data_IF_244616874216
#
_entry.id   IF_244616874216
#
_cell.length_a   1.000
_cell.length_b   1.000
_cell.length_c   1.000
_cell.angle_alpha   90.00
_cell.angle_beta   90.00
_cell.angle_gamma   90.00
#
_symmetry.space_group_name_H-M   'P 1'
#
loop_
_entity.id
_entity.type
_entity.pdbx_description
1 polymer ?
#
# COMPACT_ATOMS: atom_id res chain seq x y z
N UNK A 1 10.87 -25.31 -11.62
CA UNK A 1 11.80 -24.06 -12.33
C UNK A 1 11.21 -23.09 -12.83
N UNK A 2 9.75 -23.71 -13.27
CA UNK A 2 9.20 -22.78 -14.11
C UNK A 2 8.41 -20.90 -13.71
N UNK A 3 8.46 -20.97 -12.43
CA UNK A 3 8.25 -19.63 -11.92
C UNK A 3 9.31 -18.49 -12.01
N UNK A 4 10.74 -19.24 -11.80
CA UNK A 4 11.85 -18.38 -11.78
C UNK A 4 12.12 -17.86 -12.87
N UNK A 5 11.46 -18.40 -14.24
CA UNK A 5 12.07 -17.95 -15.70
C UNK A 5 10.97 -17.22 -15.90
N UNK A 6 9.62 -16.65 -15.32
CA UNK A 6 8.94 -15.44 -15.47
C UNK A 6 9.22 -14.42 -14.88
N UNK A 7 10.06 -14.56 -13.88
CA UNK A 7 10.19 -13.65 -12.69
C UNK A 7 10.51 -11.87 -13.70
N UNK A 8 11.90 -12.51 -14.43
CA UNK A 8 12.15 -11.32 -15.11
C UNK A 8 10.78 -10.22 -15.74
N UNK A 9 10.18 -11.28 -16.34
CA UNK A 9 9.08 -9.99 -16.85
C UNK A 9 8.28 -9.41 -16.01
N UNK A 10 7.74 -10.54 -14.94
CA UNK A 10 6.84 -9.90 -14.00
C UNK A 10 7.54 -8.67 -13.28
N UNK A 11 8.52 -8.77 -13.18
CA UNK A 11 8.98 -7.80 -12.37
C UNK A 11 9.32 -6.48 -13.17
N UNK A 12 9.68 -6.37 -14.54
CA UNK A 12 9.17 -5.66 -15.95
C UNK A 12 8.04 -4.59 -15.28
N UNK A 13 7.05 -5.92 -15.82
CA UNK A 13 5.99 -5.31 -15.74
C UNK A 13 5.05 -4.24 -14.26
N UNK A 14 5.31 -5.19 -13.22
CA UNK A 14 5.34 -4.67 -12.22
C UNK A 14 5.91 -2.66 -11.73
N UNK A 15 6.91 -3.17 -12.26
CA UNK A 15 7.61 -1.63 -12.20
C UNK A 15 7.37 -0.56 -13.22
N UNK A 16 6.76 -1.04 -14.86
CA UNK A 16 5.86 -0.37 -15.59
C UNK A 16 4.63 0.16 -14.86
N UNK A 17 3.99 -0.73 -13.92
CA UNK A 17 2.92 -0.34 -13.28
C UNK A 17 3.09 1.11 -12.38
N UNK A 18 4.56 0.68 -11.84
CA UNK A 18 4.64 1.50 -10.24
C UNK A 18 5.18 2.54 -10.75
N UNK A 19 5.93 2.81 -12.07
CA UNK A 19 6.57 4.08 -12.73
C UNK A 19 5.07 4.78 -13.22
N UNK A 20 3.91 4.47 -13.81
CA UNK A 20 2.93 5.44 -14.07
C UNK A 20 1.87 5.58 -12.84
N UNK A 21 1.98 4.45 -11.75
CA UNK A 21 1.14 4.74 -10.26
C UNK A 21 2.17 6.21 -9.65
N UNK A 22 3.01 6.22 -9.50
CA UNK A 22 3.80 7.13 -9.28
C UNK A 22 4.14 8.92 -9.91
N UNK A 23 4.12 8.72 -11.27
CA UNK A 23 3.33 9.70 -11.99
C UNK A 23 2.18 10.33 -11.22
N UNK A 24 1.08 9.63 -11.94
CA UNK A 24 -0.16 10.19 -11.56
C UNK A 24 -1.01 9.89 -10.06
N UNK A 25 0.08 10.15 -8.82
CA UNK A 25 0.10 9.59 -7.31
C UNK A 25 0.78 10.29 -6.64
N UNK A 26 1.75 11.07 -7.22
CA UNK A 26 3.44 11.45 -5.89
C UNK A 26 2.31 12.70 -5.26
N UNK A 27 1.68 13.53 -6.37
CA UNK A 27 0.90 15.00 -5.49
C UNK A 27 -0.67 14.51 -4.87
N UNK A 28 -0.98 13.59 -5.15
CA UNK A 28 -2.55 13.30 -4.28
C UNK A 28 -2.76 13.90 -3.43
N UNK A 29 -3.41 14.51 -3.64
CA UNK A 29 -4.44 15.47 -2.45
C UNK A 29 -4.42 14.45 -0.75
N UNK A 30 -5.45 13.25 -1.13
CA UNK A 30 -6.09 12.38 -0.53
C UNK A 30 -4.79 11.18 -0.09
N UNK A 31 -3.53 11.05 -0.89
CA UNK A 31 -3.26 9.97 -0.41
C UNK A 31 -1.59 10.29 -0.47
N UNK A 32 -0.98 9.63 0.47
CA UNK A 32 0.71 9.60 0.38
C UNK A 32 1.16 8.20 0.30
N UNK A 33 2.16 8.00 -0.68
CA UNK A 33 2.55 6.74 -1.58
C UNK A 33 3.95 6.31 -0.99
N UNK A 34 4.17 5.12 -1.13
CA UNK A 34 5.53 4.47 -0.68
C UNK A 34 6.30 5.59 -1.66
N UNK A 35 7.70 6.18 -1.09
CA UNK A 35 8.67 6.17 -1.68
C UNK A 35 9.72 5.26 -2.19
N UNK A 36 10.09 5.49 -3.32
CA UNK A 36 10.88 4.23 -3.67
C UNK A 36 12.41 4.47 -3.34
N UNK A 37 12.84 3.36 -3.01
CA UNK A 37 14.13 3.24 -2.46
C UNK A 37 14.95 1.65 -3.30
N UNK A 38 16.26 2.27 -4.27
CA UNK A 38 16.70 1.33 -4.82
C UNK A 38 15.87 1.51 -6.30
N UNK A 39 15.49 0.26 -6.74
CA UNK A 39 14.74 -0.85 -7.24
C UNK A 39 13.78 -1.39 -6.51
N UNK A 40 13.04 -1.12 -6.02
CA UNK A 40 11.63 -1.91 -6.24
C UNK A 40 11.49 -3.03 -6.69
N UNK A 41 10.46 -4.09 -6.13
CA UNK A 41 9.71 -4.98 -7.68
C UNK A 41 8.29 -4.93 -7.05
N UNK A 42 7.73 -4.05 -6.03
CA UNK A 42 6.24 -3.13 -6.30
C UNK A 42 5.45 -4.04 -6.14
N UNK A 43 5.39 -4.65 -4.69
CA UNK A 43 4.41 -6.16 -4.60
C UNK A 43 3.24 -5.46 -4.83
N UNK A 44 2.79 -4.31 -4.07
CA UNK A 44 1.56 -3.46 -3.97
C UNK A 44 2.07 -2.15 -3.93
N UNK A 45 1.03 -1.54 -4.24
CA UNK A 45 0.86 -0.06 -3.29
C UNK A 45 0.12 0.49 -2.38
N UNK A 46 0.87 0.86 -1.60
CA UNK A 46 0.62 1.42 -0.11
C UNK A 46 0.26 2.83 -0.18
N UNK A 47 -1.18 2.78 0.39
CA UNK A 47 -2.22 4.52 0.06
C UNK A 47 -2.64 4.72 1.70
N UNK A 48 -1.50 5.72 2.26
CA UNK A 48 -1.88 6.16 3.51
C UNK A 48 -2.24 7.54 3.54
N UNK A 49 -3.58 8.02 3.89
CA UNK A 49 -4.26 9.38 4.08
C UNK A 49 -3.23 10.30 4.72
N UNK A 50 -3.33 11.37 3.76
CA UNK A 50 -2.82 12.84 4.26
C UNK A 50 -3.56 13.58 5.65
N UNK A 51 -4.62 13.66 5.25
CA UNK A 51 -5.30 14.35 6.31
C UNK A 51 -6.61 13.23 6.39
N UNK A 52 -6.15 12.34 7.87
CA UNK A 52 -6.90 11.80 8.72
C UNK A 52 -8.22 12.21 9.52
N UNK A 53 -9.18 11.65 9.25
CA UNK A 53 -9.95 11.90 10.47
C UNK A 53 -10.63 10.67 10.96
N UNK A 54 -11.57 10.69 12.31
CA UNK A 54 -12.04 9.20 12.76
C UNK A 54 -12.78 8.40 11.55
N UNK A 55 -12.85 7.18 11.48
CA UNK A 55 -13.62 6.13 10.43
C UNK A 55 -13.31 6.93 8.58
N UNK A 56 -12.21 7.57 8.84
CA UNK A 56 -12.09 7.78 7.14
C UNK A 56 -11.64 6.71 6.49
N UNK A 57 -10.68 5.52 6.94
CA UNK A 57 -10.14 4.41 6.14
C UNK A 57 -11.33 3.84 5.89
N UNK A 58 -12.16 3.24 6.86
CA UNK A 58 -12.92 2.54 6.39
C UNK A 58 -14.02 2.85 5.34
N UNK A 59 -14.55 4.65 5.34
CA UNK A 59 -14.83 4.89 4.37
C UNK A 59 -14.39 5.53 2.85
N UNK A 60 -13.32 4.95 3.03
CA UNK A 60 -12.36 4.99 1.78
C UNK A 60 -11.98 3.80 1.46
N UNK A 61 -12.02 2.86 2.48
CA UNK A 61 -11.71 1.14 1.86
C UNK A 61 -13.46 0.97 0.80
N UNK A 62 -14.65 1.14 2.16
CA UNK A 62 -15.93 0.97 1.35
C UNK A 62 -16.46 1.63 0.21
N UNK A 63 -15.80 2.98 -0.28
CA UNK A 63 -15.64 3.84 -1.75
C UNK A 63 -14.69 2.48 -2.70
N UNK A 64 -13.78 2.14 -2.26
CA UNK A 64 -12.42 1.80 -3.42
C UNK A 64 -13.20 0.39 -3.56
N UNK A 65 -13.79 -0.39 -2.80
CA UNK A 65 -14.81 -1.46 -2.82
C UNK A 65 -15.93 -1.94 -3.56
N UNK A 66 -16.61 -0.31 -3.76
CA UNK A 66 -17.76 -0.36 -5.20
C UNK A 66 -16.69 -0.04 -6.50
N UNK A 67 -15.52 0.92 -6.19
CA UNK A 67 -15.40 0.83 -7.80
C UNK A 67 -14.50 -0.13 -8.22
N UNK A 68 -14.50 -1.41 -7.63
CA UNK A 68 -13.82 -2.81 -7.63
C UNK A 68 -12.20 -3.18 -7.62
N UNK A 69 -11.87 -2.43 -6.24
CA UNK A 69 -10.33 -2.57 -5.54
C UNK A 69 -10.70 -3.12 -4.76
N UNK A 70 -9.82 -4.52 -4.40
CA UNK A 70 -9.63 -4.86 -3.45
C UNK A 70 -8.92 -4.56 -2.34
N UNK A 71 -8.94 -3.95 -1.42
CA UNK A 71 -8.30 -2.76 -0.31
C UNK A 71 -7.84 -4.30 0.98
N UNK A 72 -6.51 -4.01 1.37
CA UNK A 72 -6.37 -4.51 2.55
C UNK A 72 -5.50 -3.77 3.19
N UNK A 73 -5.15 -3.95 4.95
CA UNK A 73 -4.27 -3.35 5.35
C UNK A 73 -2.93 -3.03 5.44
N UNK A 74 -1.69 -2.31 5.89
CA UNK A 74 -0.70 -2.32 5.45
C UNK A 74 0.14 -3.77 6.11
N UNK A 75 -0.24 -4.59 5.30
CA UNK A 75 1.39 -5.86 6.28
C UNK A 75 -0.33 -5.78 7.20
N UNK A 76 0.54 -5.82 8.72
CA UNK A 76 0.00 -6.74 10.28
C UNK A 76 -0.48 -4.64 10.43
N UNK A 77 -0.17 -3.40 10.07
CA UNK A 77 -0.33 -1.91 10.65
C UNK A 77 1.02 -2.41 12.04
N UNK A 78 0.17 -1.78 13.16
CA UNK A 78 1.19 -1.56 14.06
C UNK A 78 1.27 -3.04 14.94
N UNK A 79 2.52 -4.15 14.46
CA UNK A 79 2.64 -5.37 15.08
C UNK A 79 2.29 -5.70 16.55
N UNK A 80 2.47 -4.29 17.33
CA UNK A 80 2.28 -4.66 18.50
C UNK A 80 0.92 -4.49 19.16
N UNK A 81 0.19 -3.97 18.40
CA UNK A 81 -1.13 -4.09 18.48
C UNK A 81 -2.30 -5.31 18.71
N UNK A 82 -1.42 -6.26 17.94
CA UNK A 82 -1.64 -7.77 18.27
C UNK A 82 -1.50 -8.60 19.57
N UNK A 83 -2.79 -9.18 19.82
CA UNK A 83 -1.94 -10.17 20.96
C UNK A 83 -1.38 -11.16 21.81
N UNK A 84 -0.34 -11.53 20.42
CA UNK A 84 0.42 -12.47 19.95
C UNK A 84 1.47 -11.97 20.76
N UNK A 85 1.98 -10.37 20.61
CA UNK A 85 2.86 -9.75 21.47
C UNK A 85 3.57 -10.14 23.46
N UNK A 86 2.18 -10.26 23.68
CA UNK A 86 1.81 -10.27 25.23
C UNK A 86 2.86 -12.28 25.84
N UNK A 87 3.22 -12.52 24.28
CA UNK A 87 3.90 -13.80 24.49
C UNK A 87 5.47 -13.55 24.01
N UNK A 88 5.71 -12.57 23.49
CA UNK A 88 7.21 -12.25 22.91
C UNK A 88 8.05 -11.87 24.38
N UNK A 89 9.38 -11.45 24.47
CA UNK A 89 10.42 -10.99 24.39
C UNK A 89 10.98 -9.80 24.01
N UNK A 90 10.59 -8.58 24.10
CA UNK A 90 10.96 -7.49 23.80
C UNK A 90 11.17 -6.41 24.24
N UNK A 91 11.68 -5.03 23.50
CA UNK A 91 11.69 -3.82 23.81
C UNK A 91 11.17 -3.01 22.46
N UNK A 92 10.89 -1.64 23.36
CA UNK A 92 11.02 -0.87 21.96
C UNK A 92 11.59 0.64 22.65
N UNK A 93 11.80 0.92 21.25
CA UNK A 93 12.66 2.27 20.95
C UNK A 93 11.83 3.61 20.74
N UNK A 94 12.17 4.48 21.67
CA UNK A 94 11.05 5.53 21.47
C UNK A 94 9.50 5.53 21.41
N UNK A 95 9.48 5.93 20.60
CA UNK A 95 7.51 6.12 19.84
C UNK A 95 7.87 5.43 18.43
N UNK A 96 6.51 5.11 18.39
CA UNK A 96 6.52 4.29 17.19
C UNK A 96 4.94 4.94 16.54
N UNK A 97 5.02 6.76 16.73
CA UNK A 97 3.86 7.49 16.04
C UNK A 97 3.38 7.02 14.35
N UNK A 98 4.67 6.63 13.70
CA UNK A 98 4.71 6.30 11.88
C UNK A 98 3.78 4.88 12.14
N UNK A 99 4.06 3.61 12.81
CA UNK A 99 3.55 2.35 12.75
C UNK A 99 1.77 2.96 13.46
N UNK A 100 1.94 3.55 14.17
CA UNK A 100 0.37 3.68 14.82
C UNK A 100 -0.26 4.29 13.13
N UNK A 101 0.32 5.91 12.82
CA UNK A 101 -0.52 6.24 11.63
C UNK A 101 -0.27 5.51 10.39
N UNK A 102 -0.04 4.54 10.06
CA UNK A 102 0.03 3.38 8.79
C UNK A 102 -1.31 2.30 9.18
N UNK A 103 -1.22 1.94 11.10
CA UNK A 103 -1.79 1.29 11.44
C UNK A 103 -3.62 1.41 11.55
N UNK A 104 -3.44 2.92 11.55
CA UNK A 104 -4.72 3.57 11.21
C UNK A 104 -5.52 4.25 10.29
N UNK A 105 -4.31 5.22 9.10
CA UNK A 105 -4.46 5.24 8.14
C UNK A 105 -4.06 4.67 7.00
N UNK A 106 -3.52 3.82 6.82
CA UNK A 106 -2.94 2.72 5.97
C UNK A 106 -3.60 2.25 5.59
N UNK A 107 -3.60 1.64 3.65
CA UNK A 107 -4.17 0.64 2.83
C UNK A 107 -3.32 0.24 1.70
N UNK A 108 -3.00 -1.05 1.31
CA UNK A 108 -2.71 -1.23 0.11
C UNK A 108 -3.89 -1.49 -1.11
N UNK A 109 -3.68 -1.60 -2.27
CA UNK A 109 -4.26 -2.00 -2.97
C UNK A 109 -3.13 -2.69 -3.91
N UNK A 110 -3.50 -3.96 -4.85
CA UNK A 110 -2.73 -4.52 -5.42
C UNK A 110 -1.97 -4.10 -6.60
N UNK A 111 -0.79 -4.73 -7.00
CA UNK A 111 -0.10 -4.98 -8.38
C UNK A 111 0.00 -5.93 -9.06
N UNK A 112 -0.20 -5.64 -9.91
CA UNK A 112 0.12 -6.73 -11.00
C UNK A 112 1.21 -7.31 -12.35
N UNK A 113 1.44 -8.73 -12.93
CA UNK A 113 2.17 -8.57 -13.66
C UNK A 113 1.88 -8.82 -14.29
N UNK A 114 1.00 -8.07 -15.42
CA UNK A 114 -0.14 -7.16 -16.45
C UNK A 114 -0.24 -5.71 -16.07
N UNK A 115 -0.37 -5.24 -17.51
CA UNK A 115 -0.57 -3.59 -17.85
C UNK A 115 -1.67 -3.41 -16.55
N UNK A 116 -2.18 -2.19 -15.80
CA UNK A 116 -3.63 -1.97 -15.05
C UNK A 116 -3.19 -0.55 -15.17
N UNK A 117 -3.13 0.12 -16.28
CA UNK A 117 -3.30 1.55 -16.51
C UNK A 117 -4.93 2.21 -16.20
N UNK A 118 -6.11 1.43 -16.12
CA UNK A 118 -7.33 1.72 -16.27
C UNK A 118 -7.38 1.85 -14.68
N UNK A 119 -7.30 1.07 -13.74
CA UNK A 119 -7.18 0.84 -12.78
C UNK A 119 -6.48 1.99 -11.82
N UNK A 120 -5.25 2.60 -12.47
CA UNK A 120 -4.19 3.28 -11.69
C UNK A 120 -5.12 4.85 -12.19
N UNK A 121 -5.84 4.99 -12.95
CA UNK A 121 -6.59 6.03 -13.90
C UNK A 121 -7.49 6.15 -12.97
N UNK A 122 -8.57 5.23 -12.74
CA UNK A 122 -9.23 5.59 -11.54
C UNK A 122 -9.11 5.73 -9.91
N UNK A 123 -7.73 5.30 -9.46
CA UNK A 123 -7.58 5.84 -8.23
C UNK A 123 -6.62 7.16 -8.31
N UNK A 124 -6.45 7.47 -9.33
CA UNK A 124 -5.51 9.29 -9.22
C UNK A 124 -6.67 10.58 -9.86
N UNK A 125 -7.97 9.62 -9.63
CA UNK A 125 -9.28 10.34 -9.09
C UNK A 125 -10.07 11.02 -8.47
N UNK A 126 -9.31 9.77 -7.14
CA UNK A 126 -10.07 9.71 -5.91
C UNK A 126 -10.31 10.85 -5.37
#
# INVERSE_FOLDING_TARGET
MEQLNKLPEIIKQRRYNASLFQEMMTDHPTFIIQREIGESSWFGFSLVLRKPHKNKREQIVHKLNRLGFECRPIVAGNFLKNRVINYADFEVHGDLSNADYIDQNGLFIGNHHYPIPDAIRVISKF
#
